data_IF_535826368465
#
_entry.id   IF_535826368465
#
_cell.length_a   1.000
_cell.length_b   1.000
_cell.length_c   1.000
_cell.angle_alpha   90.00
_cell.angle_beta   90.00
_cell.angle_gamma   90.00
#
_symmetry.space_group_name_H-M   'P 1'
#
loop_
_entity.id
_entity.type
_entity.pdbx_description
1 polymer ?
#
# COMPACT_ATOMS: atom_id res chain seq x y z
N UNK A 1 1.18 -64.64 23.80
CA UNK A 1 2.35 -64.16 22.85
C UNK A 1 1.36 -62.39 22.90
N UNK A 2 1.87 -61.59 23.23
CA UNK A 2 1.06 -60.05 23.05
C UNK A 2 1.68 -59.49 22.38
N UNK A 3 1.57 -59.08 21.21
CA UNK A 3 2.16 -58.38 20.63
C UNK A 3 1.36 -56.69 21.00
N UNK A 4 2.82 -56.00 21.44
CA UNK A 4 2.41 -54.22 21.33
C UNK A 4 2.46 -53.94 20.41
N UNK A 5 1.37 -53.19 19.52
CA UNK A 5 1.64 -52.21 18.63
C UNK A 5 2.20 -50.80 19.07
N UNK A 6 3.28 -50.71 18.54
CA UNK A 6 4.08 -49.01 19.00
C UNK A 6 2.96 -47.89 17.90
N UNK A 7 2.48 -47.30 18.35
CA UNK A 7 1.67 -46.19 17.65
C UNK A 7 3.04 -44.78 17.40
N UNK A 8 3.74 -44.62 16.56
CA UNK A 8 4.52 -44.03 16.01
C UNK A 8 3.84 -42.69 15.79
N UNK A 9 3.87 -41.72 16.54
CA UNK A 9 2.99 -39.98 16.13
C UNK A 9 3.82 -39.43 15.70
N UNK A 10 3.96 -39.16 14.15
CA UNK A 10 4.32 -38.25 13.61
C UNK A 10 4.14 -37.23 13.91
N UNK A 11 4.30 -36.46 15.00
CA UNK A 11 4.26 -34.90 14.93
C UNK A 11 4.67 -33.95 13.86
N UNK A 12 4.33 -33.56 12.64
CA UNK A 12 4.48 -32.65 11.60
C UNK A 12 4.28 -31.39 12.47
N UNK A 13 5.52 -31.13 12.71
CA UNK A 13 5.81 -29.64 13.16
C UNK A 13 5.68 -28.73 11.51
N UNK A 14 4.54 -28.00 11.46
CA UNK A 14 4.63 -26.92 10.68
C UNK A 14 5.42 -25.90 10.62
N UNK A 15 6.83 -25.73 9.98
CA UNK A 15 7.56 -24.87 10.26
C UNK A 15 6.65 -23.41 9.55
N UNK A 16 6.10 -22.54 10.39
CA UNK A 16 4.99 -21.46 9.38
C UNK A 16 6.15 -20.58 9.20
N UNK A 17 7.06 -20.67 8.03
CA UNK A 17 8.30 -19.59 7.48
C UNK A 17 7.35 -18.59 7.48
N UNK A 18 7.59 -17.02 7.96
CA UNK A 18 7.12 -15.58 7.25
C UNK A 18 7.98 -15.53 6.30
N UNK A 19 7.65 -16.02 5.45
CA UNK A 19 7.54 -16.06 4.03
C UNK A 19 7.37 -14.30 3.53
N UNK A 20 8.47 -13.21 3.84
CA UNK A 20 8.57 -12.22 3.04
C UNK A 20 7.33 -12.21 2.04
N UNK A 21 6.25 -11.67 2.00
CA UNK A 21 5.77 -11.50 0.84
C UNK A 21 6.04 -10.81 -0.36
N UNK A 22 6.19 -11.35 -1.39
CA UNK A 22 6.76 -10.42 -2.33
C UNK A 22 5.70 -9.79 -3.02
N UNK A 23 6.79 -8.54 -3.73
CA UNK A 23 5.76 -7.72 -3.96
C UNK A 23 4.79 -8.27 -5.45
N UNK A 24 3.98 -7.65 -4.95
CA UNK A 24 2.27 -7.57 -5.93
C UNK A 24 3.06 -6.89 -7.44
N UNK A 25 1.96 -8.22 -8.31
CA UNK A 25 2.85 -7.94 -9.94
C UNK A 25 1.03 -7.75 -10.74
N UNK A 26 0.69 -6.59 -12.08
CA UNK A 26 -0.20 -6.65 -12.54
C UNK A 26 -0.08 -8.28 -13.17
N UNK A 27 -2.12 -8.23 -12.83
CA UNK A 27 -2.74 -9.34 -13.02
C UNK A 27 -3.24 -9.91 -11.03
N UNK A 28 -2.33 -9.95 -10.47
CA UNK A 28 -2.88 -10.05 -8.89
C UNK A 28 -4.16 -9.32 -8.33
N UNK A 29 -4.80 -9.71 -7.55
CA UNK A 29 -5.59 -9.29 -6.76
C UNK A 29 -4.98 -8.73 -6.19
N UNK A 30 -6.09 -7.54 -5.72
CA UNK A 30 -5.68 -5.98 -4.90
C UNK A 30 -6.23 -6.37 -3.15
N UNK A 31 -5.23 -6.18 -2.25
CA UNK A 31 -5.41 -6.72 -0.98
C UNK A 31 -7.15 -6.01 -0.32
N UNK A 32 -8.13 -6.20 0.12
CA UNK A 32 -8.99 -6.68 0.75
C UNK A 32 -8.69 -6.13 2.39
N UNK A 33 -7.67 -5.49 2.74
CA UNK A 33 -7.41 -4.97 4.06
C UNK A 33 -8.04 -4.37 4.61
N UNK A 34 -8.42 -3.65 5.85
CA UNK A 34 -8.70 -2.60 6.79
C UNK A 34 -7.48 -1.69 7.38
N UNK A 35 -7.59 -0.59 7.29
CA UNK A 35 -6.58 0.02 7.96
C UNK A 35 -6.88 2.12 8.59
N UNK A 36 -5.95 2.32 8.99
CA UNK A 36 -6.42 3.66 10.08
C UNK A 36 -5.76 4.84 8.80
N UNK A 37 -6.53 5.58 8.74
CA UNK A 37 -6.77 6.67 7.87
C UNK A 37 -5.79 8.37 9.01
N UNK A 38 -5.55 9.02 8.40
CA UNK A 38 -5.10 9.97 8.83
C UNK A 38 -6.33 10.87 9.95
N UNK A 39 -6.94 10.37 9.43
CA UNK A 39 -8.34 11.26 10.96
C UNK A 39 -8.59 9.72 12.35
N UNK A 40 -7.66 8.89 12.12
CA UNK A 40 -7.94 7.88 13.04
C UNK A 40 -8.99 7.09 12.24
N UNK A 41 -9.93 7.43 11.96
CA UNK A 41 -11.08 6.15 11.11
C UNK A 41 -10.59 5.03 10.45
N UNK A 42 -11.30 4.08 10.57
CA UNK A 42 -11.31 3.03 9.83
C UNK A 42 -11.83 3.01 8.59
N UNK A 43 -10.95 2.26 7.06
CA UNK A 43 -10.94 2.19 6.04
C UNK A 43 -11.20 0.88 5.85
N UNK A 44 -12.36 0.31 4.83
CA UNK A 44 -11.85 -0.99 4.10
C UNK A 44 -11.57 -0.86 3.26
N UNK A 45 -10.35 -1.41 2.40
CA UNK A 45 -9.83 -1.15 0.86
C UNK A 45 -10.97 -1.15 -0.09
N UNK A 46 -11.54 -2.47 0.09
CA UNK A 46 -12.43 -3.39 -0.72
C UNK A 46 -13.63 -2.25 -0.81
N UNK A 47 -13.86 -1.39 0.11
CA UNK A 47 -15.08 -0.38 -0.41
C UNK A 47 -14.28 0.74 -0.99
N UNK A 48 -13.05 1.13 -0.95
CA UNK A 48 -12.75 2.00 -1.86
C UNK A 48 -12.38 1.51 -3.45
N UNK A 49 -11.89 0.20 -3.59
CA UNK A 49 -12.58 -0.20 -5.34
C UNK A 49 -13.58 -0.34 -5.62
N UNK A 50 -14.62 -0.23 -4.88
CA UNK A 50 -16.35 -0.54 -5.12
C UNK A 50 -16.44 1.12 -5.93
N UNK A 51 -16.30 2.34 -4.84
CA UNK A 51 -16.76 3.08 -4.95
C UNK A 51 -16.32 4.13 -6.26
N UNK A 52 -15.11 3.99 -6.59
CA UNK A 52 -14.19 4.53 -7.48
C UNK A 52 -14.08 3.61 -8.91
N UNK A 53 -13.97 3.86 -10.03
CA UNK A 53 -12.98 3.30 -11.38
C UNK A 53 -11.96 2.81 -10.77
N UNK A 54 -11.06 3.37 -10.28
CA UNK A 54 -9.65 3.11 -10.31
C UNK A 54 -9.30 3.37 -8.74
N UNK A 55 -8.13 2.95 -7.79
CA UNK A 55 -7.22 3.27 -6.92
C UNK A 55 -6.17 3.18 -7.11
N UNK A 56 -5.49 4.40 -7.09
CA UNK A 56 -4.17 4.67 -6.79
C UNK A 56 -3.55 4.24 -5.50
N UNK A 57 -2.80 3.49 -4.54
CA UNK A 57 -2.35 3.06 -3.81
C UNK A 57 -0.89 3.51 -3.98
N UNK A 58 -0.41 4.32 -3.11
CA UNK A 58 1.48 5.21 -3.53
C UNK A 58 1.59 4.41 -1.73
N UNK A 59 2.99 4.25 -1.33
CA UNK A 59 3.92 3.99 -0.40
C UNK A 59 5.02 4.98 -0.38
N UNK A 60 5.32 5.69 0.45
CA UNK A 60 6.76 6.26 0.72
C UNK A 60 7.14 5.72 1.99
N UNK A 61 8.44 6.25 1.81
CA UNK A 61 9.16 5.65 3.31
C UNK A 61 8.87 6.52 4.85
N UNK A 62 8.45 7.70 4.65
CA UNK A 62 8.71 8.71 5.66
C UNK A 62 7.95 10.12 5.32
N UNK A 63 6.52 10.32 6.25
CA UNK A 63 5.94 11.84 6.24
C UNK A 63 6.79 12.49 6.19
N UNK A 64 6.44 13.80 5.59
CA UNK A 64 7.58 15.33 5.93
C UNK A 64 9.11 15.11 5.49
N UNK A 65 9.31 13.98 4.71
CA UNK A 65 10.67 14.03 3.78
C UNK A 65 10.45 14.62 2.58
N UNK A 66 11.51 14.93 1.97
CA UNK A 66 12.00 15.59 0.55
C UNK A 66 11.27 15.00 -0.24
N UNK A 67 11.65 13.06 -0.61
CA UNK A 67 11.37 12.93 -1.84
C UNK A 67 9.73 12.40 -1.54
N UNK A 68 9.46 11.79 -0.24
CA UNK A 68 8.07 11.87 0.13
C UNK A 68 6.70 12.98 -0.25
N UNK A 69 7.31 13.87 0.40
CA UNK A 69 6.58 15.48 -0.35
C UNK A 69 6.56 15.71 -1.75
N UNK A 70 7.70 15.65 -2.63
CA UNK A 70 7.63 15.55 -3.91
C UNK A 70 6.66 14.94 -4.40
N UNK A 71 6.48 13.81 -3.95
CA UNK A 71 5.56 12.44 -4.55
C UNK A 71 4.20 13.07 -4.00
N UNK A 72 4.07 13.19 -2.96
CA UNK A 72 2.36 13.34 -2.60
C UNK A 72 2.38 15.30 -3.20
N UNK A 73 3.02 16.26 -3.76
CA UNK A 73 2.41 17.24 -3.82
C UNK A 73 2.41 16.99 -5.33
N UNK A 74 3.09 16.52 -6.09
CA UNK A 74 2.46 15.78 -7.56
C UNK A 74 1.62 14.94 -7.51
N UNK A 75 1.16 14.23 -6.39
CA UNK A 75 -0.41 13.48 -6.59
C UNK A 75 -1.58 14.65 -6.14
N UNK A 76 -1.27 15.50 -4.93
CA UNK A 76 -2.18 16.59 -4.80
C UNK A 76 -2.45 17.49 -6.12
N UNK A 77 -0.91 17.98 -7.12
CA UNK A 77 -1.48 19.03 -8.52
C UNK A 77 -1.97 18.14 -9.47
N UNK A 78 -1.90 17.22 -9.32
CA UNK A 78 -2.58 16.39 -10.54
C UNK A 78 -4.02 15.92 -10.25
N UNK A 79 -4.38 16.12 -8.68
CA UNK A 79 -5.52 15.34 -8.52
C UNK A 79 -7.09 15.42 -8.83
N UNK A 80 -7.39 16.55 -9.60
CA UNK A 80 -8.39 17.03 -10.45
C UNK A 80 -8.52 16.08 -11.59
N UNK A 81 -7.11 16.21 -12.04
CA UNK A 81 -6.99 15.55 -13.08
C UNK A 81 -7.31 14.02 -13.08
N UNK A 82 -6.54 13.06 -11.79
CA UNK A 82 -7.11 12.04 -11.42
C UNK A 82 -8.59 12.03 -11.09
N UNK A 83 -9.26 12.66 -10.61
CA UNK A 83 -10.69 12.40 -9.90
C UNK A 83 -11.19 12.65 -11.17
N UNK A 84 -11.39 13.49 -12.31
CA UNK A 84 -12.45 13.26 -13.51
C UNK A 84 -11.83 12.04 -14.00
N UNK A 85 -11.07 11.47 -13.91
CA UNK A 85 -10.47 9.84 -14.38
C UNK A 85 -10.93 8.71 -13.34
N UNK A 86 -11.35 9.38 -12.62
CA UNK A 86 -11.72 8.31 -11.32
C UNK A 86 -11.17 7.69 -10.72
N UNK A 87 -10.07 7.90 -10.43
CA UNK A 87 -8.96 7.49 -9.36
C UNK A 87 -9.42 8.01 -8.18
N UNK A 88 -9.36 7.18 -7.02
CA UNK A 88 -9.22 7.39 -5.77
C UNK A 88 -7.66 7.54 -5.56
N UNK A 89 -6.80 8.08 -4.79
CA UNK A 89 -5.93 8.28 -4.17
C UNK A 89 -5.42 7.95 -2.71
N UNK A 90 -4.70 6.94 -2.25
CA UNK A 90 -4.70 6.92 -0.75
C UNK A 90 -2.96 6.30 -0.95
N UNK A 91 -2.27 7.06 0.17
CA UNK A 91 -0.80 7.05 0.82
C UNK A 91 -0.76 6.45 1.67
N UNK A 92 0.32 5.16 1.99
CA UNK A 92 0.91 4.64 2.59
C UNK A 92 1.98 4.66 3.24
N UNK A 93 2.47 4.73 4.49
CA UNK A 93 3.74 4.73 5.24
C UNK A 93 3.39 4.30 6.77
N UNK A 94 4.21 3.88 7.13
CA UNK A 94 4.56 3.30 8.88
C UNK A 94 4.84 4.51 9.83
N UNK A 95 4.30 5.60 9.32
CA UNK A 95 3.90 6.75 10.59
C UNK A 95 2.93 6.18 11.22
N UNK A 96 2.73 7.02 12.84
CA UNK A 96 1.54 7.47 13.02
C UNK A 96 0.17 7.76 12.81
N UNK A 97 -0.59 8.59 13.37
CA UNK A 97 -2.30 9.10 12.89
C UNK A 97 -1.52 10.59 12.90
N UNK A 98 -0.97 10.60 13.75
CA UNK A 98 -0.90 12.58 14.08
C UNK A 98 0.28 12.91 13.24
N UNK A 99 1.48 12.06 12.34
CA UNK A 99 2.31 12.17 11.75
C UNK A 99 1.57 12.51 10.58
N UNK A 100 0.96 11.66 9.88
CA UNK A 100 0.26 11.43 8.60
C UNK A 100 -0.70 12.76 8.80
N UNK A 101 -1.71 13.08 9.76
CA UNK A 101 -2.55 14.49 9.45
C UNK A 101 -1.53 15.65 9.54
N UNK A 102 -0.60 15.62 10.12
CA UNK A 102 0.31 16.78 10.53
C UNK A 102 0.97 17.07 8.67
N UNK A 103 1.70 16.04 7.95
CA UNK A 103 1.74 16.07 6.50
C UNK A 103 0.75 16.53 5.92
N UNK A 104 -0.51 15.95 5.44
CA UNK A 104 -1.48 16.19 5.80
C UNK A 104 -1.84 17.95 5.08
N UNK A 105 -1.76 18.25 6.24
CA UNK A 105 -2.50 19.70 6.70
C UNK A 105 -1.29 20.30 6.51
N UNK A 106 0.10 20.50 6.38
CA UNK A 106 0.99 20.87 6.00
C UNK A 106 1.14 21.23 4.46
N UNK A 107 0.88 20.43 3.58
CA UNK A 107 1.15 20.03 2.05
C UNK A 107 -0.14 20.06 1.48
N UNK A 108 -1.19 20.38 1.79
CA UNK A 108 -2.71 20.43 1.74
C UNK A 108 -3.06 19.34 0.89
N UNK A 109 -2.78 18.47 1.36
CA UNK A 109 -3.22 16.70 0.32
C UNK A 109 -4.34 16.48 0.36
N UNK A 110 -4.98 16.45 -0.78
CA UNK A 110 -6.49 16.25 -0.55
C UNK A 110 -7.19 14.51 -0.81
N UNK A 111 -6.44 13.93 -0.79
CA UNK A 111 -6.55 12.30 -0.43
C UNK A 111 -6.50 11.92 0.89
N UNK A 112 -6.59 11.20 1.46
CA UNK A 112 -6.98 9.82 2.26
C UNK A 112 -4.82 9.42 2.88
N UNK A 113 -4.33 9.42 3.45
CA UNK A 113 -3.18 8.84 4.02
C UNK A 113 -3.58 7.83 5.03
N UNK A 114 -2.93 6.80 5.20
CA UNK A 114 -3.04 5.77 6.18
C UNK A 114 -1.40 5.41 6.94
N UNK A 115 -1.91 5.57 8.27
CA UNK A 115 -1.42 5.35 9.44
C UNK A 115 -0.63 3.94 9.57
N UNK A 116 0.02 3.08 9.19
CA UNK A 116 -0.08 1.91 8.91
C UNK A 116 1.26 0.87 9.41
N UNK A 117 0.89 1.51 10.97
CA UNK A 117 2.30 1.26 11.80
C UNK A 117 2.36 -0.24 12.18
N UNK A 118 1.25 -1.31 11.83
CA UNK A 118 1.21 -2.51 11.96
C UNK A 118 2.16 -3.13 11.27
N UNK A 119 2.24 -2.19 9.84
CA UNK A 119 2.50 -2.87 8.43
C UNK A 119 1.91 -3.93 8.06
N UNK A 120 0.40 -3.94 8.59
CA UNK A 120 -0.89 -4.67 7.71
C UNK A 120 -0.87 -4.54 6.24
N UNK A 121 -0.93 -2.76 5.97
CA UNK A 121 -1.18 -2.67 4.61
C UNK A 121 0.56 -2.87 3.40
N UNK A 122 1.32 -2.78 4.43
CA UNK A 122 2.51 -2.91 3.38
C UNK A 122 2.97 -4.34 3.32
N UNK A 123 3.05 -5.00 4.12
CA UNK A 123 3.01 -6.17 4.12
C UNK A 123 2.28 -7.38 3.18
N UNK A 124 0.75 -6.64 3.23
CA UNK A 124 0.02 -7.02 2.33
C UNK A 124 -0.02 -7.26 0.79
N UNK A 125 0.66 -5.75 0.55
CA UNK A 125 0.95 -5.38 -0.68
C UNK A 125 2.45 -6.43 -1.10
N UNK A 126 2.99 -6.62 -0.46
CA UNK A 126 4.54 -7.07 -0.46
C UNK A 126 5.41 -6.18 -0.61
N UNK A 127 4.83 -5.09 -0.15
CA UNK A 127 5.66 -3.34 -0.46
C UNK A 127 7.66 -4.33 0.61
N UNK A 128 8.64 -4.26 0.16
CA UNK A 128 9.59 -4.29 0.56
C UNK A 128 10.36 -3.53 1.56
N UNK A 129 11.04 -2.88 2.41
CA UNK A 129 11.48 -2.07 3.34
C UNK A 129 12.08 -1.36 2.67
N UNK A 130 12.56 0.15 2.81
CA UNK A 130 13.38 1.15 1.79
C UNK A 130 15.28 0.94 2.53
N UNK A 131 15.07 0.25 3.61
CA UNK A 131 16.21 0.50 4.42
C UNK A 131 16.34 -1.12 5.34
N UNK A 132 17.19 -1.81 5.28
CA UNK A 132 17.29 -3.12 5.93
C UNK A 132 16.95 -2.59 7.49
N UNK A 133 16.63 -3.60 8.39
CA UNK A 133 16.19 -3.37 9.51
C UNK A 133 15.35 -2.10 10.54
N UNK A 134 14.44 -1.97 9.22
CA UNK A 134 13.36 -0.69 9.40
C UNK A 134 12.33 -0.94 9.05
N UNK A 135 11.44 -0.56 9.46
CA UNK A 135 9.76 -0.62 9.01
C UNK A 135 9.40 0.71 7.80
N UNK A 136 10.17 1.01 7.32
CA UNK A 136 9.82 2.04 6.25
C UNK A 136 10.33 1.39 5.11
N UNK A 137 8.42 1.95 4.22
CA UNK A 137 8.35 0.83 3.19
C UNK A 137 8.70 1.57 1.90
N UNK A 138 9.35 0.14 1.40
CA UNK A 138 10.07 1.35 -0.16
C UNK A 138 9.15 1.98 -0.94
N UNK A 139 9.11 3.06 -1.40
CA UNK A 139 8.67 3.88 -2.86
C UNK A 139 8.03 2.70 -3.77
N UNK A 140 6.94 2.71 -3.55
CA UNK A 140 6.05 2.09 -4.51
C UNK A 140 4.26 2.45 -4.67
N UNK A 141 3.94 1.80 -5.88
CA UNK A 141 2.59 2.69 -6.34
C UNK A 141 2.24 1.37 -7.37
N UNK A 142 1.08 1.31 -7.03
CA UNK A 142 0.22 0.25 -7.24
C UNK A 142 -1.60 0.95 -8.15
N UNK A 143 -1.71 0.59 -9.45
CA UNK A 143 -2.93 1.42 -9.50
C UNK A 143 -3.91 0.04 -10.02
N UNK A 144 -5.34 0.40 -9.56
CA UNK A 144 -6.01 -1.20 -8.91
C UNK A 144 -6.97 -0.46 -10.17
N UNK A 145 -7.91 -1.69 -10.78
CA UNK A 145 -9.45 -1.29 -11.41
C UNK A 145 -9.71 -2.32 -10.95
N UNK A 146 -10.77 -2.30 -10.52
CA UNK A 146 -11.79 -3.99 -10.51
C UNK A 146 -11.54 -4.50 -9.34
N UNK A 147 -10.85 -4.10 -8.36
CA UNK A 147 -10.18 -5.14 -7.42
C UNK A 147 -8.37 -5.86 -8.09
N UNK A 148 -8.31 -5.56 -8.99
CA UNK A 148 -7.21 -6.30 -9.86
C UNK A 148 -5.78 -5.14 -9.45
N UNK A 149 -4.83 -5.26 -9.59
CA UNK A 149 -3.74 -4.37 -10.40
C UNK A 149 -3.12 -4.51 -11.56
N UNK A 150 -3.45 -2.89 -12.02
CA UNK A 150 -3.09 -2.89 -13.71
C UNK A 150 -1.73 -2.05 -13.86
N UNK A 151 -1.23 -1.40 -13.13
CA UNK A 151 -0.04 -0.93 -12.92
C UNK A 151 0.78 -1.41 -11.36
N UNK A 152 2.17 -1.01 -11.32
CA UNK A 152 2.99 -1.13 -10.81
C UNK A 152 4.15 -0.15 -11.21
N UNK A 153 4.52 0.96 -9.74
CA UNK A 153 5.86 1.47 -9.90
C UNK A 153 6.72 1.20 -8.80
N UNK A 154 7.89 0.04 -9.33
CA UNK A 154 8.84 0.24 -7.89
C UNK A 154 9.88 1.04 -8.39
N UNK A 155 9.86 2.31 -9.13
CA UNK A 155 11.62 3.04 -9.70
C UNK A 155 11.47 3.82 -8.54
N UNK A 156 10.34 4.14 -7.78
CA UNK A 156 10.48 5.50 -6.70
C UNK A 156 10.36 6.82 -7.52
N UNK A 157 9.17 6.68 -8.60
CA UNK A 157 8.83 7.97 -9.17
C UNK A 157 8.52 8.99 -8.05
N UNK A 158 8.03 9.93 -7.87
CA UNK A 158 8.40 11.16 -6.75
C UNK A 158 7.77 12.61 -7.76
N UNK A 159 8.46 13.13 -8.54
CA UNK A 159 7.75 14.68 -8.94
C UNK A 159 6.75 14.32 -10.62
N UNK A 160 6.72 13.36 -10.79
CA UNK A 160 6.05 13.16 -11.98
C UNK A 160 5.01 12.08 -11.53
N UNK A 161 4.85 11.53 -10.41
CA UNK A 161 3.81 10.33 -10.34
C UNK A 161 2.38 10.42 -10.50
N UNK A 162 2.11 11.63 -10.51
CA UNK A 162 0.62 11.89 -11.34
C UNK A 162 0.37 12.15 -12.75
N UNK A 163 1.70 11.79 -13.16
CA UNK A 163 1.43 12.74 -15.25
C UNK A 163 1.57 10.69 -14.77
N UNK A 164 2.90 10.66 -14.87
CA UNK A 164 2.98 8.90 -15.08
C UNK A 164 1.46 8.08 -14.70
N UNK A 165 0.83 7.86 -13.85
CA UNK A 165 -0.56 7.71 -13.82
C UNK A 165 -0.99 8.17 -14.48
N UNK A 166 -1.64 9.01 -15.06
CA UNK A 166 -2.30 9.42 -16.27
C UNK A 166 -2.17 9.21 -17.25
N UNK A 167 -0.90 9.04 -17.69
CA UNK A 167 -0.37 8.89 -19.05
C UNK A 167 -0.79 6.99 -18.95
N UNK A 168 -0.65 6.42 -17.73
CA UNK A 168 -1.27 5.04 -17.88
C UNK A 168 -2.29 4.54 -18.42
N UNK A 169 -3.49 5.77 -17.52
CA UNK A 169 -4.91 5.72 -18.24
C UNK A 169 -5.28 6.02 -19.47
N UNK A 170 -4.46 6.47 -20.50
CA UNK A 170 -4.57 6.95 -21.51
C UNK A 170 -4.04 5.96 -22.68
N UNK A 171 -4.09 4.43 -21.85
CA UNK A 171 -3.46 3.84 -23.14
C UNK A 171 -4.79 2.47 -23.37
#
# INVERSE_FOLDING_TARGET
>A
MKVIRALVLLSAMFLFSKASAEPLKVGDAAPAVTATTDSGEKIAFADVYKKQPYTLVYFYPKADTPGCTKQGCSLRDGYEALTKKGVAVIGVSHDDVAAQKAFKEKYKLPFTLIADMDSAVINAFGVPTAMPMTSMAHRSAYLIKDGKIIYTDYKGTTEKQADTILAELSK
#
